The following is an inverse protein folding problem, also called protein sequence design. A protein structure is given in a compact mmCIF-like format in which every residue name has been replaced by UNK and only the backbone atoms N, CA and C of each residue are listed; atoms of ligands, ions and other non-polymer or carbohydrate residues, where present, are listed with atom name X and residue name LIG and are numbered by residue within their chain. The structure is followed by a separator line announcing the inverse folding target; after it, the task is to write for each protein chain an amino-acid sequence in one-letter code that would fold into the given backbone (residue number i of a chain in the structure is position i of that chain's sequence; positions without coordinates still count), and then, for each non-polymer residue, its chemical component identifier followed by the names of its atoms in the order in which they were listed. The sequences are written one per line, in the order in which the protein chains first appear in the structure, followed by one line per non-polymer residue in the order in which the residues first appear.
data_IF_623608878736
#
_entry.id   IF_623608878736
#
_cell.length_a   1.000
_cell.length_b   1.000
_cell.length_c   1.000
_cell.angle_alpha   90.00
_cell.angle_beta   90.00
_cell.angle_gamma   90.00
#
_symmetry.space_group_name_H-M   'P 1'
#
loop_
_entity.id
_entity.type
_entity.pdbx_description
1 polymer ?
#
# COMPACT_ATOMS: atom_id res chain seq x y z
N UNK A 1 10.21 15.27 11.13
CA UNK A 1 10.41 13.67 11.26
C UNK A 1 9.87 13.23 9.89
N UNK A 2 10.51 12.20 9.36
CA UNK A 2 10.05 11.61 8.87
C UNK A 2 9.28 10.04 9.33
N UNK A 3 8.45 9.43 8.52
CA UNK A 3 7.36 8.69 9.04
C UNK A 3 8.33 7.34 8.62
N UNK A 4 8.14 6.49 9.84
CA UNK A 4 8.52 5.10 8.96
C UNK A 4 7.89 4.54 7.77
N UNK A 5 8.73 3.47 7.00
CA UNK A 5 8.06 2.99 5.71
C UNK A 5 7.07 2.07 6.39
N UNK A 6 7.04 1.48 6.94
CA UNK A 6 5.64 0.79 7.28
C UNK A 6 4.57 1.72 7.69
N UNK A 7 4.70 2.53 8.24
CA UNK A 7 3.42 3.65 8.38
C UNK A 7 3.36 4.39 6.89
N UNK A 8 4.29 4.46 5.88
CA UNK A 8 4.06 5.28 4.65
C UNK A 8 3.49 4.57 3.69
N UNK A 9 3.54 2.96 4.08
CA UNK A 9 3.09 2.37 3.01
C UNK A 9 1.50 1.98 3.64
N UNK A 10 1.23 1.67 4.64
CA UNK A 10 -0.07 1.43 4.83
C UNK A 10 -0.75 2.51 4.96
N UNK A 11 -0.17 4.08 5.35
CA UNK A 11 -1.33 5.16 5.00
C UNK A 11 -1.66 5.43 3.13
N UNK A 12 -0.29 5.19 2.22
CA UNK A 12 -0.43 4.62 0.71
C UNK A 12 -1.56 3.54 0.84
N UNK A 13 -1.73 2.40 1.31
CA UNK A 13 -3.30 1.60 0.98
C UNK A 13 -4.05 1.80 1.54
N UNK A 14 -4.12 2.24 2.51
CA UNK A 14 -5.47 2.61 3.30
C UNK A 14 -5.91 3.61 2.10
N UNK A 15 -5.46 5.15 1.69
CA UNK A 15 -5.53 6.41 0.76
C UNK A 15 -6.30 5.15 -0.63
N UNK A 16 -6.02 3.99 -1.03
CA UNK A 16 -6.84 3.48 -2.23
C UNK A 16 -8.22 3.12 -2.03
N UNK A 17 -8.98 2.93 -1.06
CA UNK A 17 -9.96 2.47 -0.15
C UNK A 17 -10.64 3.67 0.52
N UNK A 18 -9.91 4.51 0.64
CA UNK A 18 -10.97 5.83 1.57
C UNK A 18 -12.16 6.25 0.59
N UNK A 19 -11.39 6.07 -0.15
CA UNK A 19 -12.75 6.70 -1.63
C UNK A 19 -14.30 6.07 -1.28
N UNK A 20 -14.46 4.23 -0.94
CA UNK A 20 -15.25 3.17 -0.97
C UNK A 20 -16.08 4.33 -0.33
N UNK A 21 -17.28 4.53 -0.09
CA UNK A 21 -18.70 4.82 0.03
C UNK A 21 -19.20 3.92 1.14
N UNK A 22 -19.02 4.85 2.33
CA UNK A 22 -19.81 3.88 3.99
C UNK A 22 -18.52 3.07 4.49
N UNK A 23 -17.48 2.84 3.59
CA UNK A 23 -16.14 2.55 4.67
C UNK A 23 -15.20 2.65 5.05
N UNK A 24 -14.93 2.13 6.43
CA UNK A 24 -14.05 2.84 7.59
C UNK A 24 -12.92 2.56 7.38
N UNK A 25 -11.51 3.19 7.89
CA UNK A 25 -10.11 2.20 6.89
C UNK A 25 -9.68 2.73 8.06
N UNK A 26 -8.74 1.75 8.94
CA UNK A 26 -8.20 2.21 10.19
C UNK A 26 -6.55 1.88 9.93
N UNK A 27 -5.48 2.45 10.27
CA UNK A 27 -4.24 1.75 10.09
C UNK A 27 -3.61 1.80 11.62
N UNK A 28 -2.23 2.17 12.08
CA UNK A 28 -1.76 2.01 12.95
C UNK A 28 -1.97 3.35 13.42
N UNK A 29 -1.93 4.51 12.43
CA UNK A 29 -2.11 5.76 12.87
C UNK A 29 -3.69 6.19 13.06
N UNK A 30 -4.11 5.61 12.30
CA UNK A 30 -5.88 5.55 12.23
C UNK A 30 -6.67 4.53 13.68
N UNK A 31 -6.76 5.23 14.28
CA UNK A 31 -7.13 3.98 15.65
C UNK A 31 -8.74 4.77 16.15
N UNK A 32 -9.23 4.01 16.78
CA UNK A 32 -10.40 4.19 17.45
C UNK A 32 -11.22 3.19 17.38
N UNK A 33 -12.62 3.71 18.01
CA UNK A 33 -14.05 2.22 17.85
C UNK A 33 -13.81 1.91 16.47
N UNK A 34 -13.64 0.73 16.13
CA UNK A 34 -14.09 0.30 14.76
C UNK A 34 -16.10 0.09 14.55
N UNK A 35 -16.07 0.79 13.51
CA UNK A 35 -17.27 0.63 13.05
C UNK A 35 -17.58 0.01 11.81
N UNK A 36 -18.65 -0.93 11.64
CA UNK A 36 -19.12 -1.67 10.99
C UNK A 36 -19.73 -0.83 9.48
N UNK A 37 -19.06 -1.35 8.14
CA UNK A 37 -18.26 -2.03 7.45
C UNK A 37 -17.19 -1.13 7.73
N UNK A 38 -15.51 -1.88 8.05
CA UNK A 38 -14.46 -1.11 8.18
C UNK A 38 -13.18 -2.21 7.42
N UNK A 39 -11.85 -2.21 7.38
CA UNK A 39 -11.10 -2.19 6.69
C UNK A 39 -10.01 -1.93 7.50
N UNK A 40 -8.88 -2.59 7.82
CA UNK A 40 -7.91 -2.40 8.41
C UNK A 40 -6.61 -2.65 7.62
N UNK A 41 -5.93 -2.27 7.87
CA UNK A 41 -4.60 -2.03 6.65
C UNK A 41 -3.49 -1.87 7.88
N UNK A 42 -2.40 -3.27 7.81
CA UNK A 42 -1.15 -3.44 8.50
C UNK A 42 0.04 -4.02 7.76
N UNK A 43 0.89 -3.23 7.94
CA UNK A 43 1.98 -3.25 7.10
C UNK A 43 2.81 -3.97 8.26
N UNK A 44 3.96 -5.02 7.72
CA UNK A 44 5.39 -5.09 8.37
C UNK A 44 6.12 -5.30 7.30
N UNK A 45 7.20 -5.31 7.89
CA UNK A 45 8.55 -5.58 7.42
C UNK A 45 9.11 -6.60 6.91
N UNK A 46 9.46 -7.15 6.26
CA UNK A 46 10.18 -8.76 5.96
C UNK A 46 11.37 -8.45 6.18
N UNK A 47 12.45 -7.52 5.23
CA UNK A 47 13.25 -8.08 4.83
C UNK A 47 13.74 -6.33 4.12
N UNK A 48 15.17 -6.33 4.69
CA UNK A 48 15.29 -4.90 3.58
C UNK A 48 16.17 -5.27 2.76
N UNK A 49 15.85 -5.35 1.21
CA UNK A 49 16.86 -5.63 -0.10
C UNK A 49 18.15 -4.74 -0.43
N UNK A 50 18.52 -5.66 -0.87
CA UNK A 50 19.98 -5.25 -1.61
C UNK A 50 20.61 -4.97 -0.35
N UNK A 51 20.56 -5.35 0.74
CA UNK A 51 21.78 -4.72 1.92
C UNK A 51 21.39 -3.47 2.05
N UNK A 52 21.96 -2.90 2.97
CA UNK A 52 21.74 -1.52 4.14
C UNK A 52 21.84 -0.67 3.42
N UNK A 53 22.10 -0.91 1.90
CA UNK A 53 22.61 0.87 1.25
C UNK A 53 21.36 1.32 -0.04
N UNK A 54 20.43 0.60 0.05
CA UNK A 54 19.33 0.42 -0.83
C UNK A 54 18.30 1.74 -0.36
N UNK A 55 18.31 1.21 1.12
CA UNK A 55 16.98 2.00 1.88
C UNK A 55 15.64 1.17 1.62
N UNK A 56 15.69 0.19 0.52
CA UNK A 56 14.26 -0.66 0.11
C UNK A 56 14.08 -1.92 0.72
N UNK A 57 12.72 -1.67 1.17
CA UNK A 57 12.22 -2.79 1.57
C UNK A 57 11.04 -3.62 1.30
N UNK A 58 11.12 -4.85 1.80
CA UNK A 58 10.22 -5.56 1.37
C UNK A 58 9.05 -5.71 2.63
N UNK A 59 7.66 -5.35 2.14
CA UNK A 59 6.57 -5.22 3.02
C UNK A 59 5.63 -6.19 3.00
N UNK A 60 5.04 -7.14 3.53
CA UNK A 60 3.62 -7.34 3.63
C UNK A 60 2.99 -6.59 3.82
N UNK A 61 1.40 -5.98 3.62
CA UNK A 61 0.43 -5.43 3.77
C UNK A 61 -0.58 -6.19 3.89
N UNK A 62 -1.39 -6.33 4.97
CA UNK A 62 -2.61 -7.07 5.35
C UNK A 62 -3.84 -6.32 5.28
N UNK A 63 -4.62 -6.51 4.26
CA UNK A 63 -5.84 -5.69 4.13
C UNK A 63 -6.83 -6.82 4.80
N UNK A 64 -7.79 -6.23 5.81
CA UNK A 64 -8.73 -6.86 6.24
C UNK A 64 -10.01 -6.16 6.38
N UNK A 65 -11.51 -6.96 5.65
CA UNK A 65 -12.41 -6.03 5.43
C UNK A 65 -13.45 -6.91 6.55
N UNK A 66 -14.59 -6.17 7.03
CA UNK A 66 -15.34 -7.08 7.50
C UNK A 66 -16.54 -6.15 7.97
N UNK A 67 -17.73 -6.97 8.39
CA UNK A 67 -18.88 -6.36 8.27
C UNK A 67 -19.60 -7.15 9.02
N UNK A 68 -20.88 -6.84 9.19
CA UNK A 68 -21.81 -7.39 10.23
C UNK A 68 -22.59 -8.42 9.49
N UNK A 69 -22.42 -9.61 10.20
CA UNK A 69 -22.96 -10.67 9.98
C UNK A 69 -24.55 -10.38 10.36
N UNK A 70 -25.33 -9.59 11.07
CA UNK A 70 -26.52 -9.72 11.50
C UNK A 70 -27.45 -9.21 10.51
N UNK A 71 -27.17 -8.60 9.52
CA UNK A 71 -27.57 -7.54 8.60
C UNK A 71 -27.89 -7.96 7.21
N UNK A 72 -26.28 -8.77 6.28
CA UNK A 72 -25.94 -9.02 5.42
C UNK A 72 -25.70 -10.55 5.28
N UNK A 73 -25.86 -10.87 3.95
CA UNK A 73 -25.26 -11.98 3.78
C UNK A 73 -24.52 -12.29 3.68
N UNK A 74 -23.45 -13.24 3.20
CA UNK A 74 -22.29 -13.61 2.83
C UNK A 74 -22.48 -13.51 1.47
N UNK A 75 -23.37 -13.34 0.58
CA UNK A 75 -23.40 -12.85 -0.99
C UNK A 75 -22.97 -11.45 -1.00
N UNK A 76 -23.80 -10.95 -0.23
CA UNK A 76 -23.26 -9.44 -0.06
C UNK A 76 -22.35 -8.84 0.65
N UNK A 77 -21.66 -9.57 1.09
CA UNK A 77 -20.63 -8.99 2.11
C UNK A 77 -19.16 -9.68 1.20
N UNK A 78 -19.50 -10.62 -0.10
CA UNK A 78 -18.42 -10.82 -0.99
C UNK A 78 -18.79 -9.42 -1.80
N UNK A 79 -19.39 -9.40 -2.38
CA UNK A 79 -19.85 -8.46 -3.11
C UNK A 79 -19.07 -6.89 -2.90
N UNK A 80 -19.54 -6.98 -1.71
CA UNK A 80 -19.02 -5.58 -0.66
C UNK A 80 -17.07 -5.85 -1.19
N UNK A 81 -16.80 -6.63 -0.80
CA UNK A 81 -15.26 -7.18 -0.92
C UNK A 81 -14.90 -7.24 -2.12
N UNK A 82 -15.36 -7.40 -3.44
CA UNK A 82 -15.17 -7.43 -4.25
C UNK A 82 -14.88 -5.73 -5.12
N UNK A 83 -15.66 -5.04 -3.85
CA UNK A 83 -15.34 -3.38 -4.35
C UNK A 83 -13.80 -3.06 -3.67
N UNK A 84 -13.25 -3.47 -2.29
CA UNK A 84 -11.65 -3.47 -2.19
C UNK A 84 -10.98 -4.10 -2.88
N UNK A 85 -10.91 -5.41 -3.28
CA UNK A 85 -10.39 -5.83 -4.27
C UNK A 85 -10.19 -5.11 -5.50
N UNK A 86 -10.67 -4.92 -6.40
CA UNK A 86 -10.95 -4.01 -7.21
C UNK A 86 -10.24 -2.82 -7.42
N UNK A 87 -10.13 -2.18 -5.95
CA UNK A 87 -9.36 -0.98 -5.93
C UNK A 87 -8.04 -1.17 -5.88
N UNK A 88 -7.18 -2.28 -5.52
CA UNK A 88 -6.34 -3.26 -5.75
C UNK A 88 -5.56 -3.64 -7.30
N UNK A 89 -6.81 -4.22 -7.81
CA UNK A 89 -6.83 -5.18 -8.78
C UNK A 89 -7.13 -4.46 -9.99
N UNK A 90 -5.42 -3.71 -10.79
CA UNK A 90 -6.53 -3.01 -12.24
C UNK A 90 -4.79 -3.16 -12.94
N UNK A 91 -5.36 -3.24 -14.13
CA UNK A 91 -4.06 -3.74 -15.19
C UNK A 91 -3.72 -1.96 -15.42
N UNK A 92 -4.20 -0.65 -15.67
CA UNK A 92 -4.28 0.23 -16.15
C UNK A 92 -4.77 1.10 -15.17
N UNK A 93 -4.64 2.38 -14.20
CA UNK A 93 -3.27 1.81 -13.70
C UNK A 93 -3.38 0.71 -12.76
N UNK A 94 -1.69 0.19 -13.44
CA UNK A 94 -0.81 -0.80 -12.29
C UNK A 94 -1.23 -0.39 -10.68
N UNK A 95 -1.13 -1.41 -9.42
CA UNK A 95 -1.37 -1.54 -8.34
C UNK A 95 0.10 -0.74 -7.73
N UNK A 96 0.92 -1.06 -8.75
CA UNK A 96 2.22 -0.41 -8.13
C UNK A 96 2.14 1.15 -8.49
N UNK A 97 1.46 1.66 -9.67
CA UNK A 97 1.49 3.18 -10.47
C UNK A 97 0.04 3.76 -9.16
N UNK A 98 -0.64 3.15 -8.68
CA UNK A 98 -1.63 3.37 -7.93
C UNK A 98 -0.64 3.87 -6.43
N UNK A 99 0.19 2.75 -5.97
CA UNK A 99 0.69 3.23 -4.72
C UNK A 99 1.61 3.95 -4.90
N UNK A 100 2.17 4.61 -5.84
CA UNK A 100 3.28 5.40 -6.14
C UNK A 100 2.40 6.78 -6.00
N UNK A 101 1.22 6.79 -6.56
CA UNK A 101 0.69 7.85 -6.69
C UNK A 101 0.23 8.76 -5.01
N UNK A 102 -0.32 7.60 -4.63
CA UNK A 102 -0.40 7.93 -2.88
C UNK A 102 0.58 8.28 -2.19
N UNK A 103 1.63 7.41 -2.43
CA UNK A 103 3.55 7.73 -1.86
C UNK A 103 3.65 9.11 -2.25
N UNK A 104 3.67 9.82 -3.66
CA UNK A 104 4.26 10.93 -3.92
C UNK A 104 3.37 12.12 -2.81
N UNK A 105 2.37 11.93 -2.04
CA UNK A 105 1.87 13.07 -1.38
C UNK A 105 2.54 12.69 -0.31
N UNK A 106 3.03 11.99 0.54
CA UNK A 106 3.50 11.42 1.70
C UNK A 106 4.49 11.61 1.32
N UNK A 107 5.66 11.23 0.40
CA UNK A 107 7.07 11.34 0.33
C UNK A 107 7.20 9.78 0.38
N UNK A 108 7.71 9.18 -0.65
CA UNK A 108 8.32 7.53 -0.98
C UNK A 108 7.79 7.50 -2.22
N UNK A 109 8.99 6.17 -2.57
CA UNK A 109 9.38 5.57 -3.80
C UNK A 109 8.45 4.14 -3.59
N UNK A 110 8.05 3.60 -4.61
CA UNK A 110 7.10 2.04 -4.88
C UNK A 110 7.65 1.32 -6.09
N UNK A 111 8.85 0.31 -5.56
CA UNK A 111 9.15 -0.23 -6.93
C UNK A 111 8.51 -1.48 -7.62
N UNK A 112 7.59 -2.18 -6.70
CA UNK A 112 6.97 -3.26 -6.71
C UNK A 112 5.61 -3.28 -6.27
N UNK A 113 4.90 -3.59 -6.79
CA UNK A 113 3.41 -3.91 -5.53
C UNK A 113 2.71 -5.30 -6.21
N UNK A 114 1.95 -6.47 -5.37
CA UNK A 114 1.56 -7.07 -6.33
C UNK A 114 0.78 -7.49 -4.84
N UNK A 115 -0.64 -8.60 -5.46
CA UNK A 115 -1.39 -9.69 -4.90
C UNK A 115 -1.59 -10.55 -4.29
N UNK A 116 -0.91 -11.10 -3.07
CA UNK A 116 0.21 -12.19 -3.23
C UNK A 116 -0.94 -13.17 -2.56
N UNK A 117 -2.44 -13.34 -1.79
CA UNK A 117 -2.89 -14.20 -1.53
C UNK A 117 -4.59 -13.19 -0.69
N UNK A 118 -5.18 -13.77 -0.94
CA UNK A 118 -6.75 -13.48 -0.35
C UNK A 118 -6.90 -14.73 0.35
N UNK A 119 -7.95 -14.33 1.61
CA UNK A 119 -8.37 -15.22 2.38
C UNK A 119 -10.09 -16.04 2.44
N UNK A 120 -10.12 -16.95 2.43
CA UNK A 120 -11.73 -17.06 2.47
C UNK A 120 -12.22 -16.17 3.10
N UNK A 121 -14.26 -16.14 3.11
CA UNK A 121 -14.79 -15.17 3.83
C UNK A 121 -15.31 -16.49 5.02
N UNK A 122 -15.11 -15.79 6.27
CA UNK A 122 -15.24 -16.41 7.85
C UNK A 122 -16.40 -15.85 8.10
N UNK A 123 -17.14 -16.60 9.05
CA UNK A 123 -17.71 -15.75 10.04
C UNK A 123 -16.81 -15.86 11.03
N UNK A 124 -17.29 -14.72 12.36
CA UNK A 124 -16.53 -14.68 13.92
C UNK A 124 -17.32 -14.93 14.43
N UNK A 125 -16.88 -14.94 16.10
CA UNK A 125 -17.35 -15.21 17.03
C UNK A 125 -18.41 -14.29 17.39
N UNK A 126 -18.26 -12.88 16.95
CA UNK A 126 -18.89 -11.83 17.45
C UNK A 126 -20.03 -11.60 16.02
N UNK A 127 -20.01 -12.17 15.24
CA UNK A 127 -21.32 -11.71 14.37
C UNK A 127 -20.86 -11.10 13.51
N UNK A 128 -19.87 -11.09 12.47
CA UNK A 128 -18.84 -10.60 11.38
C UNK A 128 -18.52 -11.16 10.75
N UNK A 129 -18.64 -11.25 9.20
CA UNK A 129 -17.99 -11.71 8.26
C UNK A 129 -16.64 -11.13 7.86
N UNK A 130 -15.88 -11.95 7.85
CA UNK A 130 -14.57 -11.27 7.71
C UNK A 130 -13.55 -11.98 6.33
N UNK A 131 -12.73 -11.21 5.64
CA UNK A 131 -12.22 -11.84 4.79
C UNK A 131 -11.06 -10.57 4.29
N UNK A 132 -9.77 -11.29 3.93
CA UNK A 132 -8.78 -10.30 3.93
C UNK A 132 -7.84 -10.82 2.49
N UNK A 133 -7.21 -9.88 2.19
CA UNK A 133 -6.01 -10.09 1.38
C UNK A 133 -4.58 -9.57 1.89
N UNK A 134 -3.31 -9.78 0.83
CA UNK A 134 -2.28 -9.78 1.36
C UNK A 134 -1.38 -9.37 0.19
N UNK A 135 -0.82 -7.98 0.20
CA UNK A 135 0.34 -7.07 -0.81
C UNK A 135 1.35 -7.51 -0.29
N UNK A 136 2.23 -7.82 -1.22
CA UNK A 136 3.64 -7.35 -1.18
C UNK A 136 4.01 -6.28 -1.84
N UNK A 137 4.80 -5.20 -0.96
CA UNK A 137 5.27 -4.18 -2.09
C UNK A 137 6.60 -3.85 -1.19
N UNK A 138 7.11 -3.42 -2.01
CA UNK A 138 8.67 -2.99 -2.40
C UNK A 138 9.06 -1.59 -2.53
N UNK A 139 9.46 -0.74 -0.91
CA UNK A 139 9.14 0.48 -1.44
C UNK A 139 10.47 1.03 -0.34
N UNK A 140 10.41 2.19 -0.80
CA UNK A 140 11.94 3.01 0.36
C UNK A 140 11.06 4.76 0.76
N UNK A 141 11.19 4.94 2.00
CA UNK A 141 10.90 6.17 2.66
C UNK A 141 11.57 7.50 1.86
N UNK A 142 12.13 7.59 0.82
CA UNK A 142 12.72 8.36 -0.28
C UNK A 142 11.85 8.30 -1.44
N UNK A 143 11.90 10.20 -1.24
CA UNK A 143 11.00 10.45 -2.94
C UNK A 143 11.78 9.89 -4.21
N UNK A 144 11.21 9.92 -4.83
CA UNK A 144 11.59 9.69 -6.48
C UNK A 144 12.62 10.55 -7.02
N UNK A 145 13.98 10.08 -7.31
CA UNK A 145 14.54 11.20 -8.18
C UNK A 145 14.21 11.43 -9.18
N UNK A 146 13.92 12.69 -9.93
CA UNK A 146 13.20 13.30 -11.31
C UNK A 146 14.82 12.94 -12.09
N UNK A 147 14.13 12.00 -13.15
CA UNK A 147 15.53 11.37 -14.17
C UNK A 147 16.11 12.33 -14.81
N UNK A 148 16.12 13.49 -14.78
CA UNK A 148 16.98 14.75 -15.37
C UNK A 148 18.19 14.84 -14.43
N UNK A 149 17.79 14.64 -13.46
CA UNK A 149 18.70 15.30 -12.15
C UNK A 149 19.28 14.14 -12.00
N UNK A 150 19.23 13.02 -12.22
CA UNK A 150 20.15 12.00 -12.20
C UNK A 150 21.23 11.53 -13.44
N UNK A 151 20.67 12.19 -14.23
CA UNK A 151 21.69 12.44 -15.94
C UNK A 151 22.67 13.45 -15.45
N UNK A 152 21.78 14.38 -15.02
CA UNK A 152 23.06 15.29 -14.51
C UNK A 152 24.53 15.30 -13.86
N UNK A 153 23.76 14.50 -12.81
CA UNK A 153 24.88 13.98 -11.71
C UNK A 153 25.95 13.06 -12.42
N UNK A 154 25.65 12.51 -13.58
CA UNK A 154 26.68 11.82 -14.28
C UNK A 154 27.45 12.34 -14.93
N UNK A 155 26.60 13.15 -15.84
CA UNK A 155 27.44 13.84 -17.06
C UNK A 155 28.34 15.15 -16.31
N UNK A 156 28.02 15.47 -14.98
CA UNK A 156 28.95 16.39 -14.62
C UNK A 156 30.48 15.81 -14.84
N UNK A 157 30.59 15.23 -14.81
CA UNK A 157 31.82 14.24 -14.81
C UNK A 157 31.81 14.10 -16.40
N UNK A 158 31.65 14.52 -17.08
CA UNK A 158 31.73 13.90 -17.93
C UNK A 158 31.60 14.75 -18.96
N UNK A 159 32.11 15.29 -18.48
CA UNK A 159 31.52 15.55 -19.13
C UNK A 159 31.45 16.01 -18.49
N UNK A 160 32.10 16.89 -17.85
CA UNK A 160 31.76 16.44 -17.86
C UNK A 160 31.96 16.48 -17.84
N UNK A 161 32.43 16.16 -17.80
CA UNK A 161 32.35 15.62 -17.73
C UNK A 161 32.20 15.92 -18.12
N UNK A 162 32.93 15.87 -18.11
CA UNK A 162 32.01 16.10 -19.04
C UNK A 162 31.99 16.42 -18.73
N UNK A 163 32.23 17.19 -18.64
CA UNK A 163 31.45 16.99 -18.51
C UNK A 163 31.09 16.73 -18.06
N UNK A 164 31.61 17.21 -18.07
CA UNK A 164 31.68 17.20 -17.52
C UNK A 164 31.05 16.59 -17.31
N UNK A 165 31.90 16.96 -17.50
CA UNK A 165 31.38 16.16 -17.04
C UNK A 165 31.68 16.39 -17.50
N UNK A 166 32.12 16.83 -17.12
CA UNK A 166 31.92 16.09 -16.96
C UNK A 166 31.94 15.89 -16.93
#
# INVERSE_FOLDING_TARGET
MSQSIQYLVEDAVAGLIDSISGLNVYTANRTGKRLFPFASVQASINSQLLGNFTGVYDLNVAVNYSDTAVKISQEDFDSEYCNIFEAFYSETPTLKAKIQTELDLIGGTCYMARIVSQSPTIRTDKRAWQRGLTLNVFATPLPAVAPYVAALQFNDHRNSQYLGAI
#
